data_IF_090649584561
#
_entry.id   IF_090649584561
#
_cell.length_a   1.000
_cell.length_b   1.000
_cell.length_c   1.000
_cell.angle_alpha   90.00
_cell.angle_beta   90.00
_cell.angle_gamma   90.00
#
_symmetry.space_group_name_H-M   'P 1'
#
loop_
_entity.id
_entity.type
_entity.pdbx_description
1 polymer ?
#
# COMPACT_ATOMS: atom_id res chain seq x y z
N UNK A 1 1.11 15.95 16.29
CA UNK A 1 1.45 14.96 16.07
C UNK A 1 2.61 15.16 15.58
N UNK A 2 4.37 14.30 15.67
CA UNK A 2 5.38 14.37 15.11
C UNK A 2 5.15 14.14 13.35
N UNK A 3 5.98 14.63 13.00
CA UNK A 3 5.44 14.53 11.86
C UNK A 3 6.23 13.17 10.86
N UNK A 4 7.23 12.75 11.92
CA UNK A 4 7.60 11.65 11.71
C UNK A 4 7.08 10.47 12.34
N UNK A 5 6.25 10.39 13.13
CA UNK A 5 5.06 9.40 13.55
C UNK A 5 4.29 9.19 12.41
N UNK A 6 3.92 10.19 12.03
CA UNK A 6 2.80 10.05 10.55
C UNK A 6 2.94 9.34 9.94
N UNK A 7 4.64 9.82 9.18
CA UNK A 7 5.00 9.69 8.04
C UNK A 7 5.43 7.78 8.27
N UNK A 8 5.97 7.47 9.33
CA UNK A 8 6.15 6.27 9.56
C UNK A 8 4.99 5.21 9.98
N UNK A 9 3.73 5.79 10.22
CA UNK A 9 2.00 5.25 10.09
C UNK A 9 1.81 5.49 8.44
N UNK A 10 2.00 6.11 7.62
CA UNK A 10 1.41 6.24 6.61
C UNK A 10 2.56 5.44 5.42
N UNK A 11 4.02 5.17 5.91
CA UNK A 11 4.63 4.50 5.25
C UNK A 11 4.17 2.75 5.33
N UNK A 12 3.98 2.43 6.67
CA UNK A 12 3.56 1.25 7.04
C UNK A 12 2.04 0.71 6.31
N UNK A 13 1.24 2.09 6.52
CA UNK A 13 0.17 1.36 5.71
C UNK A 13 0.34 1.05 4.40
N UNK A 14 1.00 2.49 3.27
CA UNK A 14 0.98 2.15 2.35
C UNK A 14 1.89 0.27 1.75
N UNK A 15 2.60 0.44 2.27
CA UNK A 15 3.22 -1.18 2.36
C UNK A 15 2.48 -2.18 2.76
N UNK A 16 1.70 -2.26 3.49
CA UNK A 16 0.53 -2.99 4.14
C UNK A 16 -0.22 -3.25 2.93
N UNK A 17 -0.83 -2.47 2.28
CA UNK A 17 -1.64 -2.01 0.95
C UNK A 17 -1.19 -2.81 -0.04
N UNK A 18 0.17 -2.40 -0.04
CA UNK A 18 0.52 -3.01 -1.27
C UNK A 18 0.68 -4.41 -1.29
N UNK A 19 1.14 -4.93 -0.49
CA UNK A 19 1.05 -6.44 -0.05
C UNK A 19 0.37 -7.16 -0.37
N UNK A 20 -0.80 -6.42 0.31
CA UNK A 20 -2.39 -7.07 0.09
C UNK A 20 -2.60 -7.07 -1.49
N UNK A 21 -2.52 -6.10 -1.90
CA UNK A 21 -3.10 -5.79 -3.23
C UNK A 21 -2.14 -7.07 -4.24
N UNK A 22 -1.34 -6.85 -4.08
CA UNK A 22 -0.28 -7.92 -4.70
C UNK A 22 -0.25 -9.52 -4.64
N UNK A 23 -0.31 -9.74 -3.56
CA UNK A 23 -1.05 -11.08 -2.69
C UNK A 23 -2.36 -11.23 -2.89
N UNK A 24 -3.38 -10.77 -3.33
CA UNK A 24 -4.63 -10.71 -3.38
C UNK A 24 -4.78 -12.11 -4.11
N UNK A 25 -4.50 -12.80 -5.58
CA UNK A 25 -4.59 -13.84 -5.77
C UNK A 25 -4.29 -14.97 -4.96
N UNK A 26 -3.21 -15.69 -3.91
CA UNK A 26 -2.71 -16.41 -3.46
C UNK A 26 -4.04 -15.92 -2.28
N UNK A 27 -4.17 -14.71 -1.42
CA UNK A 27 -5.26 -15.33 -0.13
C UNK A 27 -6.97 -15.10 -0.89
N UNK A 28 -6.93 -15.51 -1.96
CA UNK A 28 -8.56 -15.72 -2.54
C UNK A 28 -9.29 -14.46 -2.57
N UNK A 29 -8.64 -13.30 -2.65
CA UNK A 29 -9.10 -12.11 -2.37
C UNK A 29 -10.19 -11.18 -4.16
N UNK A 30 -10.82 -11.18 -4.90
CA UNK A 30 -10.90 -10.38 -5.91
C UNK A 30 -11.65 -11.52 -6.78
N UNK A 31 -11.98 -12.88 -7.01
CA UNK A 31 -12.95 -14.00 -7.37
C UNK A 31 -12.58 -13.69 -8.51
N UNK A 32 -11.76 -13.96 -9.42
CA UNK A 32 -11.19 -13.67 -10.76
C UNK A 32 -9.67 -14.30 -10.66
N UNK A 33 -9.53 -15.17 -11.69
CA UNK A 33 -8.20 -15.87 -12.15
C UNK A 33 -6.85 -14.28 -13.00
N UNK A 34 -6.23 -14.10 -11.84
CA UNK A 34 -5.06 -12.97 -12.69
C UNK A 34 -4.91 -11.92 -11.92
N UNK A 35 -4.62 -10.91 -12.16
CA UNK A 35 -3.90 -9.16 -11.47
C UNK A 35 -4.83 -8.61 -11.98
N UNK A 36 -5.77 -8.83 -11.08
CA UNK A 36 -7.37 -8.16 -11.98
C UNK A 36 -7.42 -6.22 -11.77
N UNK A 37 -8.05 -5.30 -12.09
CA UNK A 37 -8.05 -3.99 -11.55
C UNK A 37 -7.92 -3.41 -10.41
N UNK A 38 -8.68 -4.50 -9.56
CA UNK A 38 -9.00 -3.59 -8.04
C UNK A 38 -7.48 -4.28 -7.57
N UNK A 39 -6.45 -4.98 -7.92
CA UNK A 39 -4.81 -5.19 -7.71
C UNK A 39 -4.37 -4.00 -8.12
N UNK A 40 -4.24 -3.85 -9.19
CA UNK A 40 -3.52 -2.77 -9.72
C UNK A 40 -4.25 -1.43 -8.64
N UNK A 41 -5.48 -0.79 -8.50
CA UNK A 41 -5.81 0.37 -8.10
C UNK A 41 -4.82 0.18 -6.44
N UNK A 42 -4.91 -1.15 -6.02
CA UNK A 42 -4.66 -1.20 -4.71
C UNK A 42 -3.12 -0.64 -4.70
N UNK A 43 -2.15 -1.77 -5.50
CA UNK A 43 -1.09 -1.65 -5.46
C UNK A 43 -0.54 0.31 -5.76
N UNK A 44 -1.03 0.55 -6.90
CA UNK A 44 -0.85 1.81 -7.07
C UNK A 44 -1.03 3.11 -6.08
N UNK A 45 -2.10 2.96 -5.68
CA UNK A 45 -2.46 2.87 -3.85
C UNK A 45 -1.33 3.00 -2.92
N UNK A 46 -1.02 1.98 -2.38
CA UNK A 46 -0.14 1.32 -1.71
C UNK A 46 1.50 1.96 -2.10
N UNK A 47 1.75 2.33 -3.37
CA UNK A 47 3.22 2.68 -3.75
C UNK A 47 2.72 4.61 -3.11
N UNK A 48 2.08 5.43 -3.56
CA UNK A 48 1.44 6.76 -3.73
C UNK A 48 1.82 6.82 -1.95
N UNK A 49 0.96 6.22 -1.24
CA UNK A 49 0.88 5.99 0.78
C UNK A 49 2.01 6.47 0.62
N UNK A 50 2.93 4.58 0.26
CA UNK A 50 4.40 4.18 1.21
C UNK A 50 5.20 5.50 0.99
N UNK A 51 5.17 6.37 -0.43
CA UNK A 51 6.30 7.03 -1.05
C UNK A 51 5.90 8.37 -0.27
N UNK A 52 4.92 8.70 -0.14
CA UNK A 52 4.49 9.83 0.53
C UNK A 52 4.81 9.73 2.26
N UNK A 53 4.64 8.29 2.59
CA UNK A 53 5.15 8.07 4.46
C UNK A 53 6.20 8.75 4.50
N UNK A 54 7.11 7.55 3.73
CA UNK A 54 8.69 7.60 3.76
C UNK A 54 9.15 9.39 3.45
N UNK A 55 8.73 10.23 2.04
CA UNK A 55 9.15 11.47 1.84
C UNK A 55 8.44 12.58 3.65
N UNK A 56 8.07 12.05 4.04
CA UNK A 56 7.45 13.17 5.24
C UNK A 56 8.15 12.12 6.78
N UNK A 57 8.46 11.27 6.81
CA UNK A 57 9.40 10.58 7.25
C UNK A 57 11.12 11.57 7.00
N UNK A 58 11.22 10.76 6.31
CA UNK A 58 12.53 11.94 6.15
C UNK A 58 12.50 13.14 6.41
N UNK A 59 11.66 14.03 6.55
CA UNK A 59 11.76 15.72 6.90
C UNK A 59 11.43 15.95 8.05
#
# INVERSE_FOLDING_TARGET
>A
MEKKKLGSILTGIGIVLLLVSVFADPLGIGGYLGFGYKQIIGAVLGIVIGIIGALLYRK
#
